data_IF_155068434382
#
_entry.id   IF_155068434382
#
_cell.length_a   1.000
_cell.length_b   1.000
_cell.length_c   1.000
_cell.angle_alpha   90.00
_cell.angle_beta   90.00
_cell.angle_gamma   90.00
#
_symmetry.space_group_name_H-M   'P 1'
#
loop_
_entity.id
_entity.type
_entity.pdbx_description
1 polymer ?
#
# COMPACT_ATOMS: atom_id res chain seq x y z
N UNK A 1 23.72 15.93 -22.91
CA UNK A 1 23.44 16.44 -21.80
C UNK A 1 22.23 17.30 -21.73
N UNK A 2 22.36 18.54 -23.42
CA UNK A 2 21.70 19.29 -23.73
C UNK A 2 20.75 18.81 -23.80
N UNK A 3 19.84 17.89 -24.18
CA UNK A 3 18.74 17.35 -24.40
C UNK A 3 17.90 16.97 -23.13
N UNK A 4 19.12 16.19 -22.03
CA UNK A 4 17.81 16.12 -20.55
C UNK A 4 18.30 17.03 -20.10
N UNK A 5 19.04 18.43 -19.78
CA UNK A 5 18.62 19.81 -19.16
C UNK A 5 17.38 20.50 -19.76
N UNK A 6 16.90 20.53 -21.25
CA UNK A 6 15.84 20.73 -22.11
C UNK A 6 14.70 19.92 -21.57
N UNK A 7 14.44 18.64 -21.03
CA UNK A 7 13.39 17.81 -20.83
C UNK A 7 13.02 18.39 -19.28
N UNK A 8 14.00 18.42 -18.40
CA UNK A 8 13.91 19.08 -16.93
C UNK A 8 13.11 20.53 -17.08
N UNK A 9 13.88 21.45 -17.32
CA UNK A 9 13.23 22.47 -17.79
C UNK A 9 11.63 22.32 -18.28
N UNK A 10 11.24 22.06 -19.23
CA UNK A 10 9.73 20.98 -19.66
C UNK A 10 9.13 20.69 -18.75
N UNK A 11 9.66 20.01 -17.63
CA UNK A 11 8.94 19.15 -16.33
C UNK A 11 8.85 20.38 -15.67
N UNK A 12 9.61 21.23 -15.33
CA UNK A 12 9.68 22.43 -14.26
C UNK A 12 8.88 23.60 -14.79
N UNK A 13 8.23 23.42 -16.15
CA UNK A 13 7.72 24.39 -16.61
C UNK A 13 6.07 24.04 -16.57
N UNK A 14 6.35 22.41 -16.25
CA UNK A 14 4.94 21.86 -16.14
C UNK A 14 4.12 22.07 -14.21
N UNK A 15 2.55 22.05 -14.17
CA UNK A 15 2.14 22.53 -13.44
C UNK A 15 2.25 20.60 -12.01
N UNK A 16 2.93 19.90 -12.82
CA UNK A 16 3.15 18.63 -11.91
C UNK A 16 4.18 19.09 -10.34
N UNK A 17 4.04 18.35 -9.56
CA UNK A 17 4.64 18.39 -8.30
C UNK A 17 4.95 16.80 -7.93
N UNK A 18 6.39 16.75 -7.61
CA UNK A 18 6.80 15.12 -6.96
C UNK A 18 7.69 14.86 -5.76
N UNK A 19 6.60 14.32 -4.51
CA UNK A 19 7.67 13.65 -3.78
C UNK A 19 8.64 12.72 -4.44
N UNK A 20 10.05 12.69 -4.17
CA UNK A 20 10.63 11.71 -4.73
C UNK A 20 11.38 10.92 -3.69
N UNK A 21 11.49 9.27 -4.15
CA UNK A 21 12.22 8.50 -2.48
C UNK A 21 13.11 7.20 -3.62
N UNK A 22 13.89 7.10 -2.98
CA UNK A 22 15.30 6.20 -3.56
C UNK A 22 15.75 5.81 -2.66
N UNK A 23 16.17 4.04 -2.94
CA UNK A 23 16.77 3.26 -2.23
C UNK A 23 17.77 2.62 -2.84
N UNK A 24 19.12 2.18 -2.94
CA UNK A 24 19.84 1.18 -3.58
C UNK A 24 20.53 1.34 -4.78
N UNK A 25 19.61 2.73 -5.44
CA UNK A 25 19.99 3.42 -7.00
C UNK A 25 19.17 4.91 -7.22
N UNK A 26 19.25 5.44 -8.03
CA UNK A 26 18.08 6.19 -8.52
C UNK A 26 18.18 8.02 -8.06
N UNK A 27 19.40 7.70 -7.43
CA UNK A 27 20.01 9.25 -6.35
C UNK A 27 20.02 10.19 -7.41
N UNK A 28 20.61 9.72 -8.78
CA UNK A 28 20.89 10.88 -9.78
C UNK A 28 19.94 11.31 -10.50
N UNK A 29 18.22 10.82 -10.66
CA UNK A 29 17.63 11.79 -11.25
C UNK A 29 16.85 12.50 -9.66
N UNK A 30 16.62 12.36 -8.20
CA UNK A 30 16.85 13.90 -7.97
C UNK A 30 17.73 15.11 -8.30
N UNK A 31 18.86 14.49 -7.87
CA UNK A 31 20.33 15.42 -8.48
C UNK A 31 19.93 16.25 -9.63
N UNK A 32 19.50 15.21 -10.61
CA UNK A 32 19.54 16.09 -11.93
C UNK A 32 18.24 16.93 -12.50
N UNK A 33 17.08 16.68 -11.48
CA UNK A 33 16.21 17.84 -11.15
C UNK A 33 16.59 18.74 -10.63
N UNK A 34 17.25 18.75 -9.55
CA UNK A 34 17.81 20.20 -8.25
C UNK A 34 18.49 20.69 -9.42
N UNK A 35 19.65 19.93 -10.31
CA UNK A 35 20.43 21.10 -10.52
C UNK A 35 20.28 21.89 -12.15
N UNK A 36 18.87 21.65 -12.48
CA UNK A 36 18.30 23.00 -13.08
C UNK A 36 17.19 23.54 -12.84
N UNK A 37 17.12 25.17 -13.08
CA UNK A 37 16.75 26.22 -12.70
C UNK A 37 15.22 25.79 -12.49
N UNK A 38 14.29 26.31 -11.47
CA UNK A 38 12.73 25.91 -11.41
C UNK A 38 12.98 24.67 -10.44
N UNK A 39 13.54 23.99 -9.88
CA UNK A 39 13.21 22.81 -9.59
C UNK A 39 12.07 22.79 -8.04
N UNK A 40 12.13 24.33 -7.57
CA UNK A 40 11.16 24.33 -6.84
C UNK A 40 9.44 24.34 -7.35
N UNK A 41 9.37 24.60 -8.32
CA UNK A 41 8.08 24.54 -9.02
C UNK A 41 7.62 23.02 -8.78
N UNK A 42 8.45 22.22 -8.64
CA UNK A 42 8.60 20.29 -9.43
C UNK A 42 8.75 20.01 -8.07
N UNK A 43 10.20 19.65 -7.57
CA UNK A 43 10.13 19.23 -5.99
C UNK A 43 9.58 19.47 -4.84
N UNK A 44 9.02 18.82 -4.26
CA UNK A 44 8.28 19.15 -2.63
C UNK A 44 9.49 18.42 -1.97
N UNK A 45 9.61 17.45 -2.25
CA UNK A 45 10.54 16.19 -1.04
C UNK A 45 11.23 15.20 -1.52
N UNK A 46 12.81 15.13 -0.76
CA UNK A 46 13.22 13.78 -1.64
C UNK A 46 13.83 13.16 -0.19
N UNK A 47 13.34 11.92 -0.15
CA UNK A 47 13.96 10.68 0.59
C UNK A 47 15.02 10.06 0.17
N UNK A 48 16.02 9.73 0.95
CA UNK A 48 16.68 8.38 0.63
C UNK A 48 16.89 7.44 2.05
N UNK A 49 16.14 6.77 2.16
CA UNK A 49 15.77 5.70 3.20
C UNK A 49 16.93 4.57 2.94
N UNK A 50 18.26 4.58 2.91
CA UNK A 50 19.06 3.90 2.57
C UNK A 50 19.48 2.59 3.46
N UNK A 51 19.65 2.93 4.91
CA UNK A 51 19.43 1.61 5.52
C UNK A 51 18.61 0.82 6.25
N UNK A 52 18.27 -0.45 6.12
CA UNK A 52 17.65 -1.13 6.53
C UNK A 52 16.65 -0.84 7.56
N UNK A 53 16.69 -0.47 8.79
CA UNK A 53 16.48 0.68 9.98
C UNK A 53 15.90 1.83 9.36
N UNK A 54 16.25 2.55 8.72
CA UNK A 54 15.61 4.36 7.82
C UNK A 54 14.27 3.68 6.80
N UNK A 55 14.31 2.69 6.32
CA UNK A 55 13.44 1.61 5.70
C UNK A 55 12.46 1.47 6.65
N UNK A 56 12.63 1.06 7.50
CA UNK A 56 11.59 0.39 8.58
C UNK A 56 10.72 1.47 8.87
N UNK A 57 11.93 2.46 9.05
CA UNK A 57 10.82 3.79 9.75
C UNK A 57 9.82 4.33 8.81
N UNK A 58 10.71 4.34 7.75
CA UNK A 58 9.99 5.40 6.49
C UNK A 58 8.61 4.82 6.03
N UNK A 59 8.54 3.56 5.93
CA UNK A 59 7.53 2.32 5.72
C UNK A 59 6.36 2.30 7.22
N UNK A 60 6.80 2.85 7.87
CA UNK A 60 6.21 1.78 9.58
C UNK A 60 5.55 0.43 9.39
N UNK A 61 6.65 -0.17 9.17
CA UNK A 61 6.92 -1.46 8.79
C UNK A 61 8.09 -2.09 8.30
N UNK A 62 8.44 -3.18 8.76
CA UNK A 62 8.95 -4.22 8.16
C UNK A 62 8.93 -5.07 6.60
N UNK A 63 9.72 -4.61 5.31
CA UNK A 63 9.18 -5.22 4.47
C UNK A 63 9.84 -6.39 4.36
N UNK A 64 9.53 -7.62 3.78
CA UNK A 64 9.92 -9.17 3.49
C UNK A 64 11.37 -8.55 2.50
N UNK A 65 11.79 -7.77 1.84
CA UNK A 65 12.50 -7.65 0.69
C UNK A 65 12.42 -6.39 0.89
N UNK A 66 13.67 -5.66 0.91
CA UNK A 66 13.93 -4.51 0.84
C UNK A 66 13.64 -3.81 -1.26
N UNK A 67 14.42 -4.79 -1.61
CA UNK A 67 14.14 -4.57 -3.01
C UNK A 67 13.41 -5.28 -3.56
N UNK A 68 12.41 -4.59 -3.99
CA UNK A 68 11.10 -5.65 -4.44
C UNK A 68 10.34 -4.78 -4.64
N UNK A 69 9.32 -5.08 -5.73
CA UNK A 69 7.96 -4.39 -6.31
C UNK A 69 7.45 -3.47 -5.07
N UNK A 70 6.50 -4.73 -4.14
CA UNK A 70 5.84 -4.71 -2.77
C UNK A 70 6.58 -3.37 -2.36
N UNK A 71 7.61 -3.57 -1.77
CA UNK A 71 8.56 -2.16 -1.06
C UNK A 71 8.65 -1.16 -1.90
N UNK A 72 8.69 -0.85 -3.30
CA UNK A 72 8.77 0.18 -4.17
C UNK A 72 7.36 0.88 -4.47
N UNK A 73 6.14 -0.06 -4.12
CA UNK A 73 4.79 0.37 -4.16
C UNK A 73 4.52 1.05 -2.93
N UNK A 74 4.55 0.57 -1.55
CA UNK A 74 4.35 0.91 -0.31
C UNK A 74 5.33 2.56 -0.03
N UNK A 75 6.51 2.41 -0.86
CA UNK A 75 7.23 3.96 -0.62
C UNK A 75 6.63 4.70 -1.86
N UNK A 76 6.01 4.64 -2.88
CA UNK A 76 5.08 5.35 -4.05
C UNK A 76 4.10 6.01 -3.30
N UNK A 77 3.47 4.70 -2.42
CA UNK A 77 2.32 5.34 -1.74
C UNK A 77 2.50 6.56 -0.72
N UNK A 78 3.39 5.93 0.06
CA UNK A 78 3.99 7.28 1.47
C UNK A 78 4.53 8.80 0.55
N UNK A 79 5.17 8.22 -0.66
CA UNK A 79 5.61 9.53 -1.16
C UNK A 79 4.18 10.10 -2.17
N UNK A 80 3.20 9.70 -2.74
CA UNK A 80 2.26 10.63 -2.50
C UNK A 80 1.41 11.05 -1.72
N UNK A 81 1.23 10.19 -0.27
CA UNK A 81 0.61 10.75 0.54
C UNK A 81 0.93 11.97 0.95
N UNK A 82 2.67 11.72 1.08
CA UNK A 82 3.21 13.27 1.93
C UNK A 82 3.24 14.50 0.22
N UNK A 83 3.04 14.30 -0.87
CA UNK A 83 2.95 15.13 -2.06
C UNK A 83 1.44 15.68 -1.72
N UNK A 84 0.05 15.45 -0.98
CA UNK A 84 -1.02 15.45 -1.02
C UNK A 84 -0.73 16.46 1.23
N UNK A 85 0.03 16.26 1.43
CA UNK A 85 0.28 17.31 3.10
C UNK A 85 1.09 17.90 2.94
N UNK A 86 1.69 18.30 1.95
CA UNK A 86 3.19 19.30 1.76
C UNK A 86 2.22 20.29 1.20
N UNK A 87 1.05 19.81 0.01
CA UNK A 87 0.63 20.63 -0.86
C UNK A 87 -1.05 20.24 -1.25
N UNK A 88 -1.71 20.88 0.05
CA UNK A 88 -2.74 20.82 0.41
C UNK A 88 -3.76 21.48 -0.59
N UNK A 89 -3.80 22.25 -1.39
CA UNK A 89 -4.16 23.51 -1.58
C UNK A 89 -3.98 23.59 -3.56
N UNK A 90 -3.11 21.99 -3.81
CA UNK A 90 -2.66 21.38 -5.27
C UNK A 90 -3.61 20.98 -5.80
N UNK A 91 -4.85 20.66 -6.81
CA UNK A 91 -5.32 19.50 -7.58
C UNK A 91 -4.51 18.21 -7.15
N UNK A 92 -4.93 17.22 -6.46
CA UNK A 92 -4.22 16.43 -6.69
C UNK A 92 -3.90 15.55 -8.05
N UNK A 93 -4.72 15.80 -9.01
CA UNK A 93 -4.10 15.23 -10.26
C UNK A 93 -2.96 16.09 -10.46
N UNK A 94 -2.67 16.63 -10.38
CA UNK A 94 -0.85 17.26 -10.47
C UNK A 94 0.13 16.98 -9.53
N UNK A 95 -0.11 15.97 -8.67
CA UNK A 95 0.88 15.45 -7.24
C UNK A 95 0.86 14.24 -7.67
N UNK A 96 2.30 13.63 -7.70
CA UNK A 96 2.60 12.80 -8.40
C UNK A 96 3.74 12.21 -6.91
N UNK A 97 3.93 10.45 -6.33
CA UNK A 97 4.44 9.85 -5.55
C UNK A 97 5.63 9.21 -6.54
N UNK A 98 6.60 9.61 -6.05
CA UNK A 98 7.40 8.52 -6.78
C UNK A 98 8.67 8.16 -6.06
N UNK A 99 8.74 6.74 -6.67
CA UNK A 99 9.94 5.40 -5.74
C UNK A 99 10.70 4.81 -6.33
N UNK A 100 11.63 4.83 -5.95
CA UNK A 100 12.87 3.68 -6.66
C UNK A 100 13.39 2.80 -5.82
N UNK A 101 13.54 1.35 -5.60
CA UNK A 101 14.23 0.38 -5.26
C UNK A 101 15.08 -0.59 -6.22
N UNK A 102 16.31 -0.29 -5.74
CA UNK A 102 17.46 -0.99 -6.90
C UNK A 102 18.32 -1.79 -5.55
N UNK A 103 19.35 -2.56 -6.68
CA UNK A 103 20.19 -3.24 -6.34
C UNK A 103 21.02 -3.83 -7.41
N UNK A 104 21.97 -2.69 -7.34
CA UNK A 104 23.21 -2.36 -8.32
C UNK A 104 24.50 -3.09 -8.24
N UNK A 105 25.34 -2.72 -9.64
CA UNK A 105 26.63 -3.76 -9.30
C UNK A 105 27.72 -3.01 -8.15
N UNK A 106 28.43 -4.41 -7.42
CA UNK A 106 29.12 -3.86 -6.50
C UNK A 106 30.47 -4.15 -6.83
N UNK A 107 31.49 -3.98 -5.80
CA UNK A 107 32.84 -3.97 -5.92
C UNK A 107 33.24 -5.80 -6.26
N UNK A 108 32.41 -6.79 -5.33
CA UNK A 108 32.57 -7.67 -5.39
C UNK A 108 30.83 -8.40 -5.85
N UNK A 109 31.54 -9.50 -6.19
CA UNK A 109 30.61 -10.24 -7.20
C UNK A 109 29.26 -11.17 -5.97
N UNK A 110 28.30 -10.10 -6.27
CA UNK A 110 26.87 -10.28 -5.49
C UNK A 110 26.34 -11.93 -5.88
N UNK A 111 25.99 -12.55 -4.81
CA UNK A 111 25.13 -13.81 -5.66
C UNK A 111 23.67 -13.20 -6.18
N UNK A 112 22.81 -12.37 -5.48
CA UNK A 112 21.39 -11.84 -6.23
C UNK A 112 21.56 -11.02 -7.00
N UNK A 113 20.47 -10.67 -7.83
CA UNK A 113 20.51 -9.91 -9.12
C UNK A 113 20.92 -8.27 -8.95
N UNK A 114 21.37 -8.46 -10.40
CA UNK A 114 21.40 -6.45 -9.97
C UNK A 114 19.53 -6.07 -10.96
N UNK A 115 18.66 -5.21 -10.03
CA UNK A 115 17.24 -5.06 -10.07
C UNK A 115 17.26 -3.91 -9.77
N UNK A 116 15.88 -3.29 -10.74
CA UNK A 116 15.52 -2.46 -9.86
C UNK A 116 13.89 -2.18 -10.24
N UNK A 117 13.09 -1.37 -9.16
CA UNK A 117 12.02 -1.33 -9.60
C UNK A 117 11.48 0.34 -9.09
N UNK A 118 10.84 0.86 -10.38
CA UNK A 118 10.43 2.11 -10.11
C UNK A 118 9.16 2.16 -10.12
N UNK A 119 8.10 3.31 -9.01
CA UNK A 119 6.86 3.51 -9.19
C UNK A 119 6.54 4.28 -8.80
N UNK A 120 5.32 4.58 -9.66
CA UNK A 120 4.79 6.05 -9.60
C UNK A 120 3.10 6.11 -9.14
N UNK A 121 2.76 6.71 -8.09
CA UNK A 121 1.30 6.81 -7.63
C UNK A 121 0.82 8.06 -7.94
N UNK A 122 -0.46 8.75 -8.94
CA UNK A 122 -1.11 9.35 -8.54
C UNK A 122 -2.21 9.28 -8.33
N UNK A 123 -3.14 10.35 -8.56
CA UNK A 123 -4.67 10.23 -8.31
C UNK A 123 -5.30 9.36 -9.47
N UNK A 124 -4.70 9.13 -10.47
CA UNK A 124 -5.58 8.53 -11.76
C UNK A 124 -5.32 7.10 -11.84
N UNK A 125 -4.06 6.76 -11.57
CA UNK A 125 -3.48 5.74 -12.27
C UNK A 125 -1.92 5.16 -11.18
N UNK A 126 -1.63 3.71 -10.81
CA UNK A 126 -0.22 3.65 -10.72
C UNK A 126 0.28 2.72 -11.59
N UNK A 127 1.55 3.43 -11.92
CA UNK A 127 2.86 3.06 -12.64
C UNK A 127 3.81 2.10 -12.55
N UNK A 128 4.02 1.29 -12.73
CA UNK A 128 5.42 0.39 -12.19
C UNK A 128 6.29 -0.19 -13.33
N UNK A 129 7.76 0.26 -12.94
CA UNK A 129 9.03 -0.41 -13.97
C UNK A 129 10.09 -1.30 -13.64
N UNK A 130 9.54 -2.39 -13.77
CA UNK A 130 10.53 -3.55 -13.06
C UNK A 130 11.34 -4.08 -13.95
N UNK A 131 12.76 -4.18 -13.87
CA UNK A 131 14.03 -5.04 -15.05
C UNK A 131 15.01 -5.23 -14.15
N UNK A 132 15.20 -6.89 -14.93
CA UNK A 132 16.41 -7.57 -14.07
C UNK A 132 17.49 -7.09 -15.19
N UNK A 133 18.68 -7.01 -14.05
CA UNK A 133 19.73 -6.17 -15.15
C UNK A 133 21.18 -7.49 -15.61
N UNK A 134 21.33 -7.65 -16.41
CA UNK A 134 22.73 -8.35 -17.02
C UNK A 134 23.82 -8.13 -15.94
N UNK A 135 24.32 -9.07 -15.36
CA UNK A 135 25.41 -8.79 -14.43
C UNK A 135 26.91 -8.52 -15.35
N UNK A 136 27.72 -7.79 -14.93
CA UNK A 136 28.75 -7.71 -15.48
C UNK A 136 28.86 -6.82 -17.01
N UNK A 137 27.63 -6.35 -17.51
CA UNK A 137 27.46 -5.38 -18.72
C UNK A 137 27.78 -4.22 -18.59
N UNK A 138 27.20 -3.64 -17.03
CA UNK A 138 27.75 -2.27 -16.94
C UNK A 138 28.31 -2.06 -15.33
N UNK A 139 28.56 -0.66 -15.09
CA UNK A 139 29.71 -0.35 -14.22
C UNK A 139 27.89 0.43 -12.64
N UNK A 140 28.51 0.30 -11.96
CA UNK A 140 27.17 0.37 -11.03
C UNK A 140 27.26 2.15 -11.35
N UNK A 141 27.98 2.87 -12.11
CA UNK A 141 27.27 4.78 -12.32
C UNK A 141 26.59 4.37 -13.64
N UNK A 142 26.88 3.23 -14.84
CA UNK A 142 26.04 3.59 -15.85
C UNK A 142 24.73 2.62 -15.10
N UNK A 143 24.51 1.80 -14.21
CA UNK A 143 23.28 1.02 -13.93
C UNK A 143 21.88 2.28 -13.48
N UNK A 144 23.07 3.03 -12.39
CA UNK A 144 22.45 4.50 -11.88
C UNK A 144 22.12 5.47 -13.09
N UNK A 145 22.49 5.55 -13.90
CA UNK A 145 22.23 6.63 -15.28
C UNK A 145 21.25 5.75 -16.31
N UNK A 146 20.81 4.38 -16.22
CA UNK A 146 19.96 4.11 -16.91
C UNK A 146 18.85 4.11 -15.31
N UNK A 147 18.59 4.14 -14.46
CA UNK A 147 17.61 4.16 -13.55
C UNK A 147 16.95 6.07 -13.90
N UNK A 148 18.04 6.80 -13.70
CA UNK A 148 18.23 8.31 -13.87
C UNK A 148 17.09 8.33 -15.48
N UNK A 149 17.31 7.74 -16.18
CA UNK A 149 16.59 8.12 -17.45
C UNK A 149 15.42 6.99 -17.57
N UNK A 150 14.79 6.24 -16.64
CA UNK A 150 13.64 5.51 -16.92
C UNK A 150 12.79 6.69 -15.93
N UNK A 151 12.95 6.75 -14.84
CA UNK A 151 12.48 8.22 -13.91
C UNK A 151 12.01 9.18 -14.63
N UNK A 152 13.43 9.80 -15.11
CA UNK A 152 13.14 11.45 -16.38
C UNK A 152 12.08 11.11 -17.07
N UNK A 153 12.13 10.03 -17.78
CA UNK A 153 11.26 9.36 -18.95
C UNK A 153 9.55 9.49 -18.27
N UNK A 154 9.81 8.78 -17.18
CA UNK A 154 8.02 8.32 -16.77
C UNK A 154 7.51 9.89 -16.19
N UNK A 155 8.31 10.99 -15.59
CA UNK A 155 7.87 12.34 -14.69
C UNK A 155 7.77 12.85 -16.41
N UNK A 156 8.04 13.01 -17.57
CA UNK A 156 7.91 13.60 -18.77
C UNK A 156 6.39 13.43 -19.33
N UNK A 157 6.46 11.61 -19.30
CA UNK A 157 5.39 11.04 -19.81
C UNK A 157 4.29 11.47 -18.68
N UNK A 158 4.04 11.55 -17.36
CA UNK A 158 2.81 12.23 -16.79
C UNK A 158 3.02 13.72 -16.88
N UNK A 159 3.81 14.02 -17.25
CA UNK A 159 3.93 16.01 -17.54
C UNK A 159 3.21 16.22 -18.94
N UNK A 160 3.26 15.15 -19.77
CA UNK A 160 2.78 14.73 -21.29
C UNK A 160 3.40 15.53 -22.57
N UNK A 161 4.60 15.63 -21.74
CA UNK A 161 5.88 16.04 -22.47
C UNK A 161 6.36 14.72 -23.21
N UNK A 162 6.23 15.10 -24.68
CA UNK A 162 6.67 13.87 -25.90
C UNK A 162 8.31 13.27 -25.34
N UNK A 163 8.61 12.38 -24.68
CA UNK A 163 10.00 11.70 -24.63
C UNK A 163 10.01 10.30 -24.98
N UNK A 164 10.58 9.11 -24.89
CA UNK A 164 11.25 7.76 -24.80
C UNK A 164 11.77 7.28 -24.01
N UNK A 165 11.48 5.81 -23.39
CA UNK A 165 12.64 5.59 -22.80
C UNK A 165 13.06 4.87 -22.98
N UNK A 166 14.34 4.73 -21.95
CA UNK A 166 15.51 4.01 -22.50
C UNK A 166 15.52 2.99 -23.46
N UNK A 167 16.34 2.61 -24.09
CA UNK A 167 16.77 1.13 -25.20
C UNK A 167 17.81 0.72 -24.66
N UNK A 168 17.47 -1.03 -24.83
CA UNK A 168 18.52 -1.82 -24.25
C UNK A 168 17.92 -3.74 -24.02
N UNK A 169 18.89 -4.30 -24.42
CA UNK A 169 18.89 -5.74 -24.25
C UNK A 169 17.69 -6.45 -23.25
N UNK A 170 18.12 -5.62 -21.95
CA UNK A 170 17.12 -6.50 -21.03
C UNK A 170 15.74 -5.99 -20.74
N UNK A 171 15.08 -7.26 -20.48
CA UNK A 171 13.40 -7.05 -20.54
C UNK A 171 13.04 -6.42 -19.70
N UNK A 172 12.24 -5.05 -19.97
CA UNK A 172 11.90 -4.26 -18.99
C UNK A 172 10.50 -4.33 -18.68
N UNK A 173 9.41 -4.61 -17.76
CA UNK A 173 7.82 -4.89 -17.45
C UNK A 173 7.50 -3.37 -17.14
N UNK A 174 6.83 -3.07 -18.04
CA UNK A 174 6.05 -1.31 -17.42
C UNK A 174 4.46 -1.85 -17.45
N UNK A 175 4.01 -1.89 -16.66
CA UNK A 175 2.57 -1.85 -15.88
C UNK A 175 1.89 -0.61 -15.46
N UNK A 176 0.72 -0.39 -16.22
CA UNK A 176 -0.23 0.67 -16.00
C UNK A 176 -1.29 0.21 -15.12
N UNK A 177 -2.00 0.53 -14.23
CA UNK A 177 -3.23 0.32 -13.68
C UNK A 177 -4.14 1.37 -13.02
N UNK A 178 -4.93 1.78 -14.11
CA UNK A 178 -5.80 3.34 -14.05
C UNK A 178 -6.44 3.21 -13.10
N UNK A 179 -7.37 3.89 -11.89
CA UNK A 179 -8.14 3.70 -11.12
C UNK A 179 -9.58 4.10 -11.78
N UNK A 180 -10.47 2.98 -11.34
CA UNK A 180 -11.75 3.14 -11.29
C UNK A 180 -11.93 4.37 -10.86
N UNK A 181 -13.41 5.20 -11.18
CA UNK A 181 -14.36 6.37 -10.40
C UNK A 181 -14.58 5.44 -9.15
N UNK A 182 -14.84 4.80 -8.53
CA UNK A 182 -15.03 4.10 -7.36
C UNK A 182 -14.06 4.62 -6.49
N UNK A 183 -12.72 3.62 -6.72
CA UNK A 183 -11.88 3.89 -5.66
C UNK A 183 -11.19 5.12 -5.66
N UNK A 184 -10.95 6.13 -6.78
CA UNK A 184 -10.70 7.87 -6.92
C UNK A 184 -12.55 8.41 -5.69
N UNK A 185 -13.32 8.00 -5.66
CA UNK A 185 -14.48 8.51 -4.64
C UNK A 185 -13.82 7.99 -3.29
N UNK A 186 -13.78 7.08 -2.94
CA UNK A 186 -13.24 6.04 -1.74
C UNK A 186 -11.72 6.95 -1.78
N UNK A 187 -10.85 6.97 -1.81
CA UNK A 187 -9.87 7.40 -1.70
C UNK A 187 -9.51 9.24 -1.33
N UNK A 188 -10.97 9.43 -2.02
CA UNK A 188 -10.86 11.52 -1.75
C UNK A 188 -11.90 11.21 -0.75
N UNK A 189 -12.65 9.99 -0.15
CA UNK A 189 -13.62 9.93 1.12
C UNK A 189 -14.76 11.10 0.35
N UNK A 190 -15.37 11.12 -0.21
CA UNK A 190 -16.35 11.05 -0.90
C UNK A 190 -18.15 9.94 -1.10
N UNK A 191 -16.96 8.77 -0.57
CA UNK A 191 -18.05 7.65 -0.40
C UNK A 191 -16.95 6.79 0.48
N UNK A 192 -18.02 5.90 1.18
CA UNK A 192 -17.63 5.25 2.33
C UNK A 192 -16.59 3.81 2.44
N UNK A 193 -17.62 3.36 1.13
CA UNK A 193 -17.10 2.05 0.84
C UNK A 193 -17.21 1.44 -0.49
N UNK A 194 -16.12 0.91 -1.13
CA UNK A 194 -17.11 0.46 -2.90
C UNK A 194 -17.19 -1.27 -2.83
N UNK A 195 -18.73 -1.78 -3.22
CA UNK A 195 -18.94 -3.05 -2.91
C UNK A 195 -19.16 -3.73 -4.17
N UNK A 196 -18.63 -5.32 -4.34
CA UNK A 196 -19.19 -5.97 -5.44
C UNK A 196 -21.00 -6.10 -5.52
N UNK A 197 -21.32 -6.16 -4.44
CA UNK A 197 -22.85 -6.82 -4.23
C UNK A 197 -23.25 -5.29 -3.72
N UNK A 198 -24.75 -5.39 -3.89
CA UNK A 198 -26.00 -4.15 -3.67
C UNK A 198 -26.10 -4.61 -1.93
N UNK A 199 -26.13 -5.46 -1.68
CA UNK A 199 -26.33 -5.44 -0.45
C UNK A 199 -25.27 -5.42 0.39
N UNK A 200 -25.74 -4.60 1.71
CA UNK A 200 -25.32 -4.46 3.00
C UNK A 200 -24.29 -5.65 3.70
N UNK A 201 -23.08 -5.59 3.92
CA UNK A 201 -22.51 -6.80 3.91
C UNK A 201 -23.25 -7.53 5.77
N UNK A 202 -23.20 -8.94 6.20
CA UNK A 202 -23.46 -9.13 7.78
C UNK A 202 -22.36 -9.58 8.22
N UNK A 203 -22.09 -10.62 7.32
CA UNK A 203 -20.27 -11.60 7.22
C UNK A 203 -19.38 -11.08 6.68
N UNK A 204 -18.67 -10.27 7.54
CA UNK A 204 -17.41 -9.57 7.29
C UNK A 204 -16.13 -9.77 7.76
N UNK A 205 -15.13 -10.16 6.42
CA UNK A 205 -14.05 -11.02 6.39
C UNK A 205 -13.12 -9.54 6.30
N UNK A 206 -12.39 -8.63 7.23
CA UNK A 206 -11.40 -8.04 7.03
C UNK A 206 -10.03 -8.65 6.80
N UNK A 207 -9.09 -8.46 5.81
CA UNK A 207 -8.23 -8.56 4.90
C UNK A 207 -7.39 -8.06 4.58
N UNK A 208 -5.59 -8.45 4.61
CA UNK A 208 -4.88 -7.76 3.61
C UNK A 208 -5.07 -8.88 2.31
N UNK A 209 -5.30 -10.23 2.76
CA UNK A 209 -5.27 -10.51 1.38
C UNK A 209 -3.75 -11.32 0.60
N UNK A 210 -3.02 -10.87 0.76
CA UNK A 210 -2.12 -10.70 0.17
C UNK A 210 -0.58 -11.47 0.13
N UNK A 211 -0.88 -13.31 -0.23
CA UNK A 211 -2.07 -13.47 -0.84
C UNK A 211 -3.28 -13.44 -0.22
N UNK A 212 -4.23 -14.21 -1.05
CA UNK A 212 -5.29 -14.92 -0.40
C UNK A 212 -5.26 -16.24 -0.36
N UNK A 213 -4.77 -17.26 0.42
CA UNK A 213 -5.01 -18.46 1.01
C UNK A 213 -5.30 -19.29 1.52
N UNK A 214 -5.53 -20.80 1.64
CA UNK A 214 -6.08 -21.50 2.36
C UNK A 214 -6.83 -21.53 3.59
N UNK A 215 -5.91 -20.90 4.63
CA UNK A 215 -6.03 -20.56 5.58
C UNK A 215 -7.03 -19.71 5.98
N UNK A 216 -7.10 -18.54 4.60
CA UNK A 216 -8.43 -17.75 4.99
C UNK A 216 -9.87 -18.44 4.43
N UNK A 217 -9.78 -19.05 2.91
CA UNK A 217 -10.51 -19.95 2.48
C UNK A 217 -11.34 -20.67 3.62
N UNK A 218 -10.23 -21.35 4.63
CA UNK A 218 -11.20 -22.29 5.77
C UNK A 218 -11.97 -21.40 6.86
N UNK A 219 -11.10 -20.62 6.96
CA UNK A 219 -11.69 -19.55 8.15
C UNK A 219 -13.29 -19.38 7.79
N UNK A 220 -13.20 -18.68 6.54
CA UNK A 220 -14.54 -18.41 5.62
C UNK A 220 -15.49 -19.25 5.71
N UNK A 221 -15.18 -20.46 5.12
CA UNK A 221 -15.87 -21.72 5.39
C UNK A 221 -16.52 -22.12 6.88
N UNK A 222 -15.67 -22.15 7.67
CA UNK A 222 -16.60 -22.23 9.05
C UNK A 222 -17.47 -21.25 9.33
N UNK A 223 -17.07 -19.90 9.15
CA UNK A 223 -17.69 -19.27 9.84
C UNK A 223 -19.03 -18.84 9.38
N UNK A 224 -19.06 -18.97 7.72
CA UNK A 224 -20.30 -19.75 6.39
C UNK A 224 -20.95 -20.41 7.02
N UNK A 225 -20.69 -21.21 7.71
CA UNK A 225 -21.49 -22.85 8.26
C UNK A 225 -22.01 -22.58 9.70
N UNK A 226 -21.29 -22.04 10.36
CA UNK A 226 -21.65 -21.16 11.78
C UNK A 226 -22.84 -20.44 11.74
N UNK A 227 -22.81 -19.72 11.05
CA UNK A 227 -23.37 -18.32 11.03
C UNK A 227 -24.86 -18.59 9.66
N UNK A 228 -24.64 -19.43 8.72
CA UNK A 228 -25.57 -19.32 7.60
C UNK A 228 -25.43 -18.72 6.94
N UNK A 229 -24.56 -17.17 7.07
CA UNK A 229 -24.62 -16.05 5.76
C UNK A 229 -23.48 -16.07 4.96
N UNK A 230 -23.45 -15.89 3.56
CA UNK A 230 -22.56 -15.39 3.11
C UNK A 230 -21.62 -14.47 3.47
N UNK A 231 -19.95 -14.84 3.33
CA UNK A 231 -18.93 -14.03 3.79
C UNK A 231 -18.63 -12.92 2.95
N UNK A 232 -18.06 -11.55 3.17
CA UNK A 232 -17.96 -10.73 2.46
C UNK A 232 -16.45 -10.35 2.75
N UNK A 233 -15.32 -10.25 1.94
CA UNK A 233 -13.96 -9.72 1.90
C UNK A 233 -14.22 -8.39 2.24
N UNK A 234 -13.44 -8.10 2.91
CA UNK A 234 -13.21 -6.43 3.68
C UNK A 234 -11.58 -5.96 3.44
N UNK A 235 -11.75 -5.17 2.18
CA UNK A 235 -10.35 -4.85 2.09
C UNK A 235 -10.15 -3.50 2.74
N UNK A 236 -8.98 -2.99 3.77
CA UNK A 236 -9.14 -1.76 4.03
C UNK A 236 -8.05 -0.89 2.49
N UNK A 237 -8.90 0.02 2.19
CA UNK A 237 -7.59 0.94 0.97
C UNK A 237 -6.72 1.90 1.92
N UNK A 238 -7.10 2.38 2.89
CA UNK A 238 -6.42 3.21 3.57
C UNK A 238 -6.39 2.92 5.42
N UNK A 239 -5.30 2.20 5.83
CA UNK A 239 -4.78 1.75 7.11
C UNK A 239 -4.20 3.52 7.83
N UNK A 240 -4.74 3.36 9.21
CA UNK A 240 -3.75 4.47 10.19
C UNK A 240 -2.04 4.11 10.24
N UNK A 241 -1.79 2.55 10.31
CA UNK A 241 -0.51 2.17 10.48
C UNK A 241 0.52 1.98 9.16
N UNK A 242 -0.19 1.96 8.58
CA UNK A 242 0.12 1.58 6.84
C UNK A 242 0.46 2.26 6.11
N UNK A 243 1.35 2.24 4.60
CA UNK A 243 1.03 2.95 3.86
C UNK A 243 -0.49 2.96 2.80
N UNK A 244 -1.37 3.49 2.33
CA UNK A 244 -2.33 3.79 1.32
C UNK A 244 -2.19 2.36 0.42
N UNK A 245 -2.72 1.60 -0.38
CA UNK A 245 -2.89 0.83 -1.19
C UNK A 245 -2.60 1.40 -2.02
N UNK A 246 -1.94 1.72 -3.19
CA UNK A 246 -1.62 1.59 -4.68
C UNK A 246 -2.64 0.96 -5.38
N UNK A 247 -3.04 1.94 -6.44
CA UNK A 247 -4.11 0.94 -7.62
C UNK A 247 -3.77 -0.13 -8.12
N UNK A 248 -2.80 -0.66 -7.89
CA UNK A 248 -1.52 -1.93 -8.12
C UNK A 248 -1.70 -2.90 -7.47
N UNK A 249 -2.02 -2.68 -6.07
CA UNK A 249 -2.40 -3.55 -4.63
C UNK A 249 -3.67 -3.60 -4.50
N UNK A 250 -4.48 -2.72 -5.32
CA UNK A 250 -6.14 -2.85 -5.36
C UNK A 250 -6.28 -3.89 -6.14
N UNK A 251 -5.99 -3.49 -7.43
CA UNK A 251 -6.07 -4.44 -8.79
C UNK A 251 -5.83 -5.81 -8.34
N UNK A 252 -4.69 -6.01 -8.06
CA UNK A 252 -3.92 -7.39 -7.78
C UNK A 252 -5.03 -8.48 -6.83
N UNK A 253 -5.54 -7.49 -5.49
CA UNK A 253 -6.15 -7.96 -4.39
C UNK A 253 -7.56 -8.14 -4.98
N UNK A 254 -8.22 -7.53 -5.70
CA UNK A 254 -9.36 -7.44 -6.28
C UNK A 254 -9.53 -9.09 -7.66
N UNK A 255 -8.24 -9.47 -7.75
CA UNK A 255 -8.38 -9.90 -9.47
C UNK A 255 -8.27 -11.69 -8.50
N UNK A 256 -7.89 -11.80 -6.91
CA UNK A 256 -7.68 -12.86 -6.58
C UNK A 256 -8.86 -13.49 -5.96
N UNK A 257 -10.12 -12.99 -6.32
CA UNK A 257 -11.37 -12.91 -6.00
C UNK A 257 -12.29 -13.47 -7.47
N UNK A 258 -12.86 -14.22 -7.26
CA UNK A 258 -14.00 -15.08 -8.25
C UNK A 258 -14.90 -14.34 -8.23
N UNK A 259 -16.03 -14.80 -9.15
CA UNK A 259 -17.43 -14.25 -9.55
C UNK A 259 -18.28 -14.64 -8.30
N UNK A 260 -17.94 -15.54 -7.59
CA UNK A 260 -18.92 -16.14 -6.74
C UNK A 260 -18.42 -15.17 -5.08
N UNK A 261 -16.98 -14.93 -5.13
CA UNK A 261 -16.88 -14.02 -3.91
C UNK A 261 -17.15 -12.87 -3.67
N UNK A 262 -17.78 -12.55 -2.45
CA UNK A 262 -18.21 -10.96 -2.10
C UNK A 262 -17.17 -10.36 -1.61
N UNK A 263 -17.01 -8.70 -1.99
CA UNK A 263 -16.13 -8.30 -1.41
C UNK A 263 -16.48 -6.92 -1.38
N UNK A 264 -15.76 -6.36 -0.36
CA UNK A 264 -15.91 -4.70 0.02
C UNK A 264 -14.75 -4.19 0.04
N UNK A 265 -14.47 -2.88 0.02
CA UNK A 265 -13.41 -1.94 0.02
C UNK A 265 -13.59 -0.47 0.85
N UNK A 266 -12.91 -0.55 2.02
CA UNK A 266 -13.40 0.54 2.64
C UNK A 266 -12.29 1.71 2.86
N UNK A 267 -12.30 2.89 3.33
CA UNK A 267 -11.30 3.47 4.10
C UNK A 267 -11.58 3.69 5.71
N UNK A 268 -12.01 2.71 5.94
CA UNK A 268 -11.60 2.54 7.69
C UNK A 268 -11.03 2.23 7.96
N UNK A 269 -9.66 2.81 8.74
CA UNK A 269 -8.48 1.42 9.11
C UNK A 269 -8.89 1.23 10.73
N UNK A 270 -9.88 1.57 11.52
CA UNK A 270 -10.05 0.40 12.65
C UNK A 270 -11.19 -0.03 12.40
N UNK A 271 -11.63 -0.70 13.35
CA UNK A 271 -12.94 -1.98 13.57
C UNK A 271 -14.13 -0.76 13.80
N UNK A 272 -14.10 0.12 14.45
CA UNK A 272 -15.50 0.78 15.14
C UNK A 272 -15.57 1.48 14.48
N UNK A 273 -15.01 2.37 12.93
CA UNK A 273 -14.91 2.52 12.25
C UNK A 273 -15.88 2.16 10.56
N UNK A 274 -15.37 0.75 11.14
CA UNK A 274 -16.23 -0.26 10.26
C UNK A 274 -17.66 -0.91 10.70
N UNK A 275 -17.36 -1.04 12.41
CA UNK A 275 -18.48 -1.17 12.93
C UNK A 275 -20.05 0.02 12.69
N UNK A 276 -19.57 1.08 12.36
CA UNK A 276 -20.21 2.29 12.15
C UNK A 276 -21.12 2.09 10.57
N UNK A 277 -20.02 1.74 9.94
CA UNK A 277 -20.49 1.57 8.59
C UNK A 277 -21.72 -0.10 8.28
N UNK A 278 -21.32 -1.04 9.14
CA UNK A 278 -21.50 -2.29 9.17
C UNK A 278 -22.42 -2.39 10.36
N UNK A 279 -23.35 -2.32 10.76
CA UNK A 279 -24.47 -2.23 12.00
C UNK A 279 -24.67 -3.81 11.64
N UNK A 280 -25.08 -3.97 12.73
CA UNK A 280 -25.76 -5.42 13.08
C UNK A 280 -24.66 -6.74 12.11
N UNK A 281 -23.64 -6.48 11.89
CA UNK A 281 -22.70 -7.96 11.39
C UNK A 281 -21.68 -8.16 12.45
N UNK A 282 -21.45 -9.34 11.43
CA UNK A 282 -20.36 -10.36 12.24
C UNK A 282 -19.14 -10.44 11.52
N UNK A 283 -17.88 -9.75 12.45
CA UNK A 283 -16.72 -9.81 12.02
C UNK A 283 -16.01 -11.03 12.35
N UNK A 284 -15.33 -11.83 10.92
CA UNK A 284 -14.11 -12.68 10.94
C UNK A 284 -13.10 -12.55 10.66
N UNK A 285 -12.14 -13.01 12.66
CA UNK A 285 -10.74 -12.11 12.95
C UNK A 285 -9.87 -13.25 13.40
N UNK A 286 -8.44 -13.29 12.63
CA UNK A 286 -7.37 -13.66 13.69
C UNK A 286 -7.31 -13.48 14.90
N UNK A 287 -6.76 -14.16 15.75
CA UNK A 287 -6.62 -13.38 17.14
C UNK A 287 -5.30 -12.72 16.94
N UNK A 288 -4.52 -12.33 16.46
CA UNK A 288 -3.35 -11.58 16.12
C UNK A 288 -3.98 -10.32 15.78
N UNK A 289 -4.97 -9.59 14.88
CA UNK A 289 -5.33 -9.25 14.51
C UNK A 289 -6.80 -8.34 16.30
N UNK A 290 -7.09 -9.35 16.27
CA UNK A 290 -8.42 -8.86 17.33
C UNK A 290 -7.52 -8.58 18.35
N UNK A 291 -6.25 -8.91 18.89
CA UNK A 291 -5.47 -8.49 19.90
C UNK A 291 -5.38 -6.78 19.88
N UNK A 292 -5.05 -6.30 18.57
CA UNK A 292 -5.02 -5.30 18.11
C UNK A 292 -5.83 -3.81 18.33
N UNK A 293 -7.19 -4.68 18.24
CA UNK A 293 -8.24 -4.25 18.28
C UNK A 293 -8.56 -3.46 19.81
N UNK A 294 -7.60 -4.05 21.00
CA UNK A 294 -7.67 -3.76 22.05
C UNK A 294 -6.07 -2.81 22.27
N UNK A 295 -5.05 -2.75 21.68
CA UNK A 295 -3.93 -2.23 21.76
C UNK A 295 -3.72 -0.69 22.08
N UNK A 296 -3.64 -0.30 23.20
CA UNK A 296 -3.76 1.18 23.35
C UNK A 296 -2.89 2.23 22.20
N UNK A 297 -1.64 1.86 21.79
CA UNK A 297 -0.81 2.43 20.96
C UNK A 297 -1.57 2.68 19.53
N UNK A 298 -2.93 2.08 19.51
CA UNK A 298 -3.50 2.89 18.08
C UNK A 298 -4.75 3.67 18.56
N UNK A 299 -4.95 4.34 19.83
CA UNK A 299 -5.24 5.14 20.55
C UNK A 299 -5.01 6.40 21.11
N UNK A 300 -5.40 7.16 21.49
CA UNK A 300 -4.91 8.73 21.99
C UNK A 300 -4.49 8.13 23.68
N UNK A 301 -5.78 7.42 24.07
CA UNK A 301 -5.02 6.51 25.62
C UNK A 301 -6.75 5.78 25.47
N UNK A 302 -6.11 5.06 27.16
CA UNK A 302 -7.03 4.07 27.61
C UNK A 302 -8.80 4.39 27.70
N UNK A 303 -9.09 5.85 27.80
CA UNK A 303 -10.43 6.05 27.86
C UNK A 303 -11.09 6.32 26.31
N UNK A 304 -10.08 7.01 25.26
CA UNK A 304 -10.48 6.21 23.99
C UNK A 304 -10.15 5.40 23.27
N UNK A 305 -9.65 4.30 23.98
CA UNK A 305 -9.84 2.98 23.61
C UNK A 305 -10.85 2.18 23.82
N UNK A 306 -11.72 2.12 24.76
CA UNK A 306 -12.47 1.82 25.50
C UNK A 306 -13.95 2.52 25.23
N UNK A 307 -13.70 4.15 24.62
CA UNK A 307 -15.13 4.54 23.86
C UNK A 307 -15.54 3.85 22.43
N UNK A 308 -14.10 3.48 21.90
CA UNK A 308 -14.28 2.78 20.40
C UNK A 308 -14.74 1.41 20.61
N UNK A 309 -14.44 0.59 21.76
CA UNK A 309 -15.14 -0.79 22.03
C UNK A 309 -16.33 -0.77 22.60
N UNK A 310 -16.81 0.62 23.14
CA UNK A 310 -18.62 0.52 23.49
C UNK A 310 -18.78 0.70 22.20
N UNK A 311 -18.65 1.50 20.69
CA UNK A 311 -19.42 0.77 19.58
C UNK A 311 -19.53 -0.43 19.20
N UNK A 312 -18.63 -1.12 19.39
CA UNK A 312 -19.28 -2.86 19.09
C UNK A 312 -20.99 -2.97 19.46
N UNK A 313 -21.14 -2.65 20.73
CA UNK A 313 -22.60 -2.80 21.29
C UNK A 313 -23.28 -1.74 21.16
N UNK A 314 -22.97 -0.63 20.65
CA UNK A 314 -23.80 0.46 20.04
C UNK A 314 -24.46 0.16 18.88
N UNK A 315 -23.59 -0.77 17.96
CA UNK A 315 -24.06 -0.88 16.92
C UNK A 315 -24.35 -2.31 16.51
N UNK A 316 -24.25 -2.96 17.17
CA UNK A 316 -24.42 -4.41 17.66
C UNK A 316 -23.68 -5.51 16.95
N UNK A 317 -22.72 -5.82 16.71
CA UNK A 317 -21.46 -6.05 16.50
C UNK A 317 -21.20 -7.28 17.36
N UNK A 318 -20.80 -8.51 16.75
CA UNK A 318 -19.86 -9.73 16.78
C UNK A 318 -18.94 -10.17 16.53
N UNK A 319 -18.19 -10.88 17.17
CA UNK A 319 -16.53 -11.60 16.40
C UNK A 319 -16.82 -12.72 16.34
N UNK A 320 -16.15 -13.55 15.27
CA UNK A 320 -15.55 -14.84 15.00
C UNK A 320 -14.50 -14.64 14.83
N UNK A 321 -13.78 -14.90 16.08
CA UNK A 321 -12.12 -15.43 16.56
C UNK A 321 -11.67 -16.60 16.60
N UNK A 322 -10.57 -16.97 15.30
CA UNK A 322 -10.00 -17.71 15.01
C UNK A 322 -8.53 -17.78 15.32
N UNK A 323 -8.77 -18.95 16.01
CA UNK A 323 -7.09 -19.42 16.95
C UNK A 323 -6.21 -19.20 16.15
N UNK A 324 -4.93 -19.31 16.68
CA UNK A 324 -3.70 -19.18 15.27
C UNK A 324 -2.41 -19.43 16.08
N UNK A 325 -1.18 -19.91 15.28
CA UNK A 325 -0.30 -20.07 15.87
C UNK A 325 0.74 -18.59 15.93
N UNK A 326 1.10 -18.50 16.92
CA UNK A 326 1.78 -17.25 17.45
C UNK A 326 3.26 -17.85 17.92
N UNK A 327 4.66 -17.58 17.30
CA UNK A 327 5.81 -18.09 17.82
C UNK A 327 5.98 -19.82 18.42
N UNK A 328 5.39 -20.49 17.71
CA UNK A 328 5.03 -22.48 18.49
C UNK A 328 4.42 -22.70 19.27
N UNK A 329 3.60 -21.36 19.99
CA UNK A 329 2.44 -21.44 20.96
C UNK A 329 0.58 -21.36 19.79
N UNK A 330 0.02 -22.05 20.38
CA UNK A 330 -1.62 -21.21 19.50
C UNK A 330 -2.10 -20.84 20.79
N UNK A 331 -2.71 -19.52 19.93
CA UNK A 331 -3.22 -18.40 21.26
C UNK A 331 -4.37 -18.55 20.45
N UNK A 332 -5.71 -18.94 21.50
CA UNK A 332 -7.01 -18.98 21.37
C UNK A 332 -7.74 -18.22 21.42
N UNK A 333 -8.97 -17.26 21.45
CA UNK A 333 -9.73 -16.54 22.16
C UNK A 333 -9.66 -16.13 23.89
N UNK A 334 -9.41 -17.56 24.54
CA UNK A 334 -9.46 -17.84 25.87
C UNK A 334 -8.28 -17.08 26.41
N UNK A 335 -7.27 -17.12 24.81
CA UNK A 335 -5.86 -16.76 26.11
C UNK A 335 -5.73 -14.93 26.23
N UNK A 336 -6.99 -14.45 25.53
CA UNK A 336 -7.31 -12.99 24.64
C UNK A 336 -7.81 -11.66 26.35
N UNK A 337 -7.01 -11.30 26.68
CA UNK A 337 -8.11 -10.32 27.81
C UNK A 337 -8.83 -9.25 26.88
N UNK A 338 -10.31 -9.73 26.99
CA UNK A 338 -11.39 -9.21 26.39
C UNK A 338 -11.93 -8.18 27.32
N UNK A 339 -12.10 -6.90 26.95
CA UNK A 339 -12.92 -6.03 27.97
C UNK A 339 -14.07 -7.05 27.73
N UNK A 340 -15.07 -6.84 29.32
CA UNK A 340 -16.23 -7.58 29.99
C UNK A 340 -17.21 -7.00 29.16
N UNK A 341 -17.23 -5.80 28.70
CA UNK A 341 -18.37 -5.15 27.99
C UNK A 341 -19.28 -5.55 26.35
N UNK A 342 -17.71 -6.18 26.02
CA UNK A 342 -18.16 -7.08 24.59
C UNK A 342 -18.06 -8.32 24.43
N UNK A 343 -17.69 -8.97 25.84
CA UNK A 343 -17.03 -10.33 25.74
C UNK A 343 -17.97 -11.33 25.60
N UNK A 344 -19.12 -11.19 25.39
CA UNK A 344 -20.79 -11.63 25.23
C UNK A 344 -20.56 -11.96 24.02
N UNK A 345 -20.16 -11.07 23.31
CA UNK A 345 -19.84 -10.68 21.52
C UNK A 345 -19.11 -11.35 21.10
N UNK A 346 -18.47 -12.39 21.94
CA UNK A 346 -17.36 -12.81 20.99
C UNK A 346 -16.94 -14.56 21.24
N UNK A 347 -17.39 -14.93 19.90
CA UNK A 347 -17.33 -16.93 19.63
C UNK A 347 -15.76 -17.21 19.48
N UNK A 348 -14.70 -17.97 20.21
CA UNK A 348 -13.99 -18.30 19.67
C UNK A 348 -14.09 -19.88 19.01
N UNK A 349 -12.94 -19.61 17.94
CA UNK A 349 -12.70 -20.97 17.53
C UNK A 349 -11.26 -21.65 17.55
N UNK A 350 -11.40 -22.95 17.74
CA UNK A 350 -10.17 -22.96 18.42
C UNK A 350 -9.41 -24.25 17.43
N UNK A 351 -9.94 -24.21 16.05
CA UNK A 351 -9.53 -25.20 15.03
C UNK A 351 -9.73 -23.86 13.77
N UNK A 352 -8.45 -23.65 13.23
CA UNK A 352 -8.51 -23.06 11.79
C UNK A 352 -7.39 -23.85 11.04
#
# INVERSE_FOLDING_TARGET
MQERTDLIKKIHESKYKITYISSGGGTNAISSLLKVPGASNTVLESYVPYSKKSMDLFLNKKPDHYCSLNTCLSMAANAYKKSIQIEPKTKTKYLMGIAVTASLATTYNKIGDHKFFIVMQTDSYTKTISCILDKNTRTREEEEELITEYVLSLIAETCFIKNNFPQHQEKVEIETITAEKSWKKLLNNQINYVSSDKAIPELIFPGSFNPLHDGHLKMREMAEKRTGMRATFEICAKNADKPPLTFYEIKRTLDQFDDNDSWVMTSAGRFSEKAEMFPNSVFIIGTDTFMRVFDEKFYLNKKDMLSHVERFNDHNIHFLVFGRMVQDKFISLRDILIPESIKHRCTGFDEA
#
